data_IF_082591576381
#
_entry.id   IF_082591576381
#
_cell.length_a   1.000
_cell.length_b   1.000
_cell.length_c   1.000
_cell.angle_alpha   90.00
_cell.angle_beta   90.00
_cell.angle_gamma   90.00
#
_symmetry.space_group_name_H-M   'P 1'
#
loop_
_entity.id
_entity.type
_entity.pdbx_description
1 polymer ?
#
# COMPACT_ATOMS: atom_id res chain seq x y z
N UNK A 1 9.25 17.96 4.69
CA UNK A 1 8.37 19.52 4.46
C UNK A 1 9.18 19.49 3.11
N UNK A 2 8.65 19.81 1.95
CA UNK A 2 9.31 20.79 0.69
C UNK A 2 8.35 21.67 0.17
N UNK A 3 9.42 22.95 -0.17
CA UNK A 3 8.73 24.27 -0.37
C UNK A 3 7.39 24.38 -0.03
N UNK A 4 7.64 24.72 1.51
CA UNK A 4 7.09 24.97 2.72
C UNK A 4 5.80 24.10 2.81
N UNK A 5 5.48 23.08 1.72
CA UNK A 5 4.56 22.07 1.90
C UNK A 5 4.80 20.76 2.86
N UNK A 6 3.68 20.54 3.75
CA UNK A 6 4.16 19.31 4.57
C UNK A 6 3.27 18.05 3.80
N UNK A 7 3.77 17.23 4.37
CA UNK A 7 2.93 15.65 4.12
C UNK A 7 3.14 14.34 5.35
N UNK A 8 1.84 14.46 5.37
CA UNK A 8 2.06 13.22 6.52
C UNK A 8 1.98 12.02 6.21
N UNK A 9 2.51 11.13 6.60
CA UNK A 9 2.53 9.56 6.14
C UNK A 9 2.26 8.83 7.64
N UNK A 10 1.39 7.95 7.35
CA UNK A 10 0.56 6.89 8.36
C UNK A 10 0.67 5.79 7.91
N UNK A 11 1.67 5.15 8.68
CA UNK A 11 1.72 3.38 8.16
C UNK A 11 1.22 2.85 9.42
N UNK A 12 0.23 1.72 9.16
CA UNK A 12 -0.84 0.90 9.54
C UNK A 12 -0.81 -0.32 9.59
N UNK A 13 -0.76 -1.39 10.22
CA UNK A 13 -0.99 -2.59 9.98
C UNK A 13 -2.24 -2.85 10.15
N UNK A 14 -2.82 -3.68 9.18
CA UNK A 14 -4.28 -4.42 9.31
C UNK A 14 -4.14 -6.18 9.91
N UNK A 15 -5.36 -6.52 10.65
CA UNK A 15 -5.18 -7.27 11.58
C UNK A 15 -5.84 -8.78 11.33
N UNK A 16 -7.14 -8.48 9.70
CA UNK A 16 -7.19 -9.45 9.49
C UNK A 16 -6.46 -10.65 8.73
N UNK A 17 -5.96 -12.02 8.97
CA UNK A 17 -4.96 -12.73 8.75
C UNK A 17 -3.63 -12.20 9.14
N UNK A 18 -3.46 -11.21 10.13
CA UNK A 18 -2.05 -11.47 10.85
C UNK A 18 -1.77 -11.22 12.29
N UNK A 19 -1.05 -11.39 12.53
CA UNK A 19 -0.57 -10.95 13.87
C UNK A 19 -1.41 -9.92 15.04
N UNK A 20 -1.84 -10.25 15.85
CA UNK A 20 -2.66 -9.68 16.49
C UNK A 20 -2.06 -8.46 17.08
N UNK A 21 -2.90 -7.40 17.19
CA UNK A 21 -2.87 -6.01 17.54
C UNK A 21 -4.14 -5.05 17.49
N UNK A 22 -4.13 -4.28 18.65
CA UNK A 22 -4.85 -2.94 18.27
C UNK A 22 -6.08 -2.72 17.00
N UNK A 23 -6.66 -2.31 17.27
CA UNK A 23 -7.74 -2.20 16.42
C UNK A 23 -7.34 -0.87 15.38
N UNK A 24 -6.65 -0.95 14.07
CA UNK A 24 -6.44 -0.12 13.50
C UNK A 24 -7.53 1.13 12.88
N UNK A 25 -8.72 0.38 13.18
CA UNK A 25 -9.56 1.87 12.53
C UNK A 25 -9.62 2.48 13.68
N UNK A 26 -10.00 2.39 15.08
CA UNK A 26 -9.55 3.08 16.21
C UNK A 26 -8.28 3.85 15.97
N UNK A 27 -6.93 3.48 15.92
CA UNK A 27 -6.08 3.99 15.96
C UNK A 27 -5.62 5.50 15.27
N UNK A 28 -6.47 4.97 13.53
CA UNK A 28 -6.26 6.05 12.53
C UNK A 28 -7.48 7.32 13.22
N UNK A 29 -7.93 6.72 13.71
CA UNK A 29 -9.55 7.83 14.34
C UNK A 29 -8.99 8.93 15.46
N UNK A 30 -8.08 8.71 16.46
CA UNK A 30 -7.27 8.95 17.37
C UNK A 30 -6.02 10.11 16.79
N UNK A 31 -4.98 9.41 15.81
CA UNK A 31 -4.40 9.83 15.28
C UNK A 31 -4.64 11.28 14.38
N UNK A 32 -5.73 11.13 13.60
CA UNK A 32 -5.87 12.07 12.31
C UNK A 32 -5.97 13.15 13.24
N UNK A 33 -6.64 14.09 14.43
CA UNK A 33 -6.93 15.38 14.94
C UNK A 33 -5.77 15.88 14.87
N UNK A 34 -5.05 15.42 15.27
CA UNK A 34 -3.89 15.97 15.44
C UNK A 34 -2.80 16.29 14.27
N UNK A 35 -2.85 14.99 13.60
CA UNK A 35 -2.23 15.08 12.31
C UNK A 35 -3.00 16.60 11.19
N UNK A 36 -4.20 16.48 11.39
CA UNK A 36 -5.26 17.50 10.21
C UNK A 36 -4.71 18.94 11.04
N UNK A 37 -3.95 19.05 12.41
CA UNK A 37 -3.94 20.58 12.68
C UNK A 37 -2.51 20.75 11.76
N UNK A 38 -1.52 19.97 11.35
CA UNK A 38 -0.56 20.58 10.69
C UNK A 38 -0.63 20.19 9.32
N UNK A 39 -1.47 19.25 8.62
CA UNK A 39 -1.20 19.61 7.25
C UNK A 39 -2.92 18.58 6.91
N UNK A 40 -3.41 19.02 5.91
CA UNK A 40 -4.28 18.05 5.04
C UNK A 40 -3.51 17.36 3.89
N UNK A 41 -2.63 17.45 4.07
CA UNK A 41 -1.90 16.34 2.92
C UNK A 41 -1.52 14.89 3.57
N UNK A 42 -2.24 14.29 3.89
CA UNK A 42 -1.80 13.25 5.17
C UNK A 42 -2.42 11.53 3.77
N UNK A 43 -1.05 10.78 3.69
CA UNK A 43 -1.25 9.29 3.03
C UNK A 43 -1.01 8.30 3.98
N UNK A 44 -2.07 7.32 3.58
CA UNK A 44 -2.17 6.24 4.60
C UNK A 44 -1.80 4.84 4.28
N UNK A 45 -0.66 3.79 4.76
CA UNK A 45 -0.28 2.94 4.11
C UNK A 45 -0.29 1.99 4.72
N UNK A 46 -1.83 1.60 4.71
CA UNK A 46 -1.96 0.17 5.11
C UNK A 46 -1.73 -1.06 4.71
N UNK A 47 -0.71 -1.31 5.75
CA UNK A 47 -0.28 -3.30 5.45
C UNK A 47 -1.36 -4.03 5.96
N UNK A 48 -1.85 -4.80 4.91
CA UNK A 48 -2.70 -5.89 5.64
C UNK A 48 -3.12 -7.00 4.44
N UNK A 49 -3.18 -7.96 4.31
CA UNK A 49 -3.02 -9.11 4.03
C UNK A 49 -4.92 -9.21 3.60
N UNK A 50 -6.46 -9.02 3.81
CA UNK A 50 -7.59 -9.11 3.46
C UNK A 50 -7.75 -7.70 2.49
N UNK A 51 -8.30 -8.05 1.68
CA UNK A 51 -8.68 -6.65 0.65
C UNK A 51 -9.92 -6.18 1.21
N UNK A 52 -10.94 -6.83 1.76
CA UNK A 52 -11.96 -6.27 2.49
C UNK A 52 -11.52 -5.54 4.02
N UNK A 53 -10.88 -5.45 4.71
CA UNK A 53 -10.45 -4.54 5.53
C UNK A 53 -9.32 -3.48 4.73
N UNK A 54 -8.48 -3.33 3.75
CA UNK A 54 -8.48 -2.82 2.93
C UNK A 54 -9.43 -1.69 2.15
N UNK A 55 -10.10 -2.40 1.85
CA UNK A 55 -11.16 -0.97 1.16
C UNK A 55 -11.75 -0.68 2.62
N UNK A 56 -12.31 -1.93 3.28
CA UNK A 56 -13.18 -0.98 4.60
C UNK A 56 -12.21 0.39 4.99
N UNK A 57 -10.99 0.43 5.17
CA UNK A 57 -10.45 1.48 5.46
C UNK A 57 -10.31 2.69 4.47
N UNK A 58 -10.22 2.33 3.14
CA UNK A 58 -10.43 3.06 2.27
C UNK A 58 -11.90 3.74 2.26
N UNK A 59 -12.69 3.31 2.67
CA UNK A 59 -14.13 4.06 2.52
C UNK A 59 -14.13 4.50 3.94
N UNK A 60 -13.50 4.12 5.51
CA UNK A 60 -13.35 4.71 6.68
C UNK A 60 -12.83 6.27 6.40
N UNK A 61 -11.83 6.23 5.10
CA UNK A 61 -10.78 7.53 5.36
C UNK A 61 -11.39 8.32 4.33
N UNK A 62 -12.34 8.05 3.37
CA UNK A 62 -13.11 8.68 2.25
C UNK A 62 -13.60 10.25 2.58
N UNK A 63 -12.25 11.39 2.12
CA UNK A 63 -12.88 12.70 2.65
C UNK A 63 -11.88 12.76 3.75
N UNK A 64 -11.19 12.23 4.60
CA UNK A 64 -10.71 12.84 5.63
C UNK A 64 -9.29 12.63 5.45
N UNK A 65 -8.07 12.26 4.07
CA UNK A 65 -7.09 12.24 3.78
C UNK A 65 -6.98 12.21 2.37
N UNK A 66 -6.04 12.09 2.14
CA UNK A 66 -5.70 12.74 0.32
C UNK A 66 -5.52 11.40 -0.45
N UNK A 67 -4.68 9.98 0.18
CA UNK A 67 -4.65 8.88 -0.37
C UNK A 67 -4.61 7.77 1.05
N UNK A 68 -5.47 6.57 0.59
CA UNK A 68 -4.92 5.45 1.36
C UNK A 68 -4.63 4.10 0.14
N UNK A 69 -3.11 3.82 0.58
CA UNK A 69 -3.04 2.51 -0.29
C UNK A 69 -2.74 1.65 0.62
N UNK A 70 -2.62 0.37 0.10
CA UNK A 70 -2.59 -0.91 0.70
C UNK A 70 -1.14 -1.89 0.26
N UNK A 71 -0.63 -2.41 0.89
CA UNK A 71 0.76 -2.99 0.84
C UNK A 71 0.38 -4.11 1.41
N UNK A 72 1.60 -5.73 1.30
CA UNK A 72 1.70 -6.51 1.82
C UNK A 72 2.09 -7.53 1.35
N UNK A 73 1.17 -7.70 0.14
CA UNK A 73 0.53 -9.11 -1.39
C UNK A 73 1.27 -9.29 -2.00
N UNK A 74 2.51 -7.99 -2.10
CA UNK A 74 3.47 -7.98 -3.48
C UNK A 74 2.90 -7.70 -4.82
N UNK A 75 1.63 -7.92 -4.97
CA UNK A 75 0.79 -8.08 -5.97
C UNK A 75 -0.01 -6.66 -6.43
N UNK A 76 -0.09 -5.80 -7.15
CA UNK A 76 0.14 -5.10 -7.52
C UNK A 76 -1.67 -5.14 -8.28
N UNK A 77 -2.58 -4.59 -7.50
CA UNK A 77 -4.12 -4.42 -8.08
C UNK A 77 -4.25 -3.49 -9.40
N UNK A 78 -5.67 -3.47 -9.38
CA UNK A 78 -6.32 -2.77 -10.83
C UNK A 78 -6.61 -1.69 -10.70
N UNK A 79 -7.32 -1.57 -9.60
CA UNK A 79 -8.53 -0.46 -8.67
C UNK A 79 -8.04 0.17 -8.14
N UNK A 80 -6.72 1.39 -8.79
CA UNK A 80 -6.79 3.20 -8.48
C UNK A 80 -8.07 3.68 -8.95
N UNK A 81 -8.24 4.32 -7.82
CA UNK A 81 -9.61 5.35 -8.17
C UNK A 81 -9.54 6.66 -7.42
N UNK A 82 -10.59 7.59 -7.40
CA UNK A 82 -10.63 8.67 -6.66
C UNK A 82 -12.25 8.17 -5.94
N UNK A 83 -11.94 7.90 -4.68
CA UNK A 83 -13.30 7.96 -4.33
C UNK A 83 -14.26 9.05 -4.12
N UNK A 84 -15.23 9.29 -3.68
CA UNK A 84 -16.23 9.66 -3.44
C UNK A 84 -16.51 11.25 -3.09
N UNK A 85 -15.34 11.10 -2.14
CA UNK A 85 -15.27 12.25 -1.22
C UNK A 85 -13.69 13.10 -1.39
N UNK A 86 -13.03 12.16 -2.55
CA UNK A 86 -11.85 12.96 -2.81
C UNK A 86 -10.37 12.52 -2.34
N UNK A 87 -10.40 10.77 -1.86
CA UNK A 87 -9.44 10.10 -1.23
C UNK A 87 -8.97 9.20 -2.40
N UNK A 88 -7.95 9.20 -2.85
CA UNK A 88 -7.12 8.51 -3.71
C UNK A 88 -7.15 6.92 -2.87
N UNK A 89 -7.04 5.75 -3.80
CA UNK A 89 -7.43 4.80 -3.20
C UNK A 89 -6.89 3.76 -4.61
N UNK A 90 -5.72 2.60 -3.80
CA UNK A 90 -5.72 1.88 -4.32
C UNK A 90 -5.72 0.22 -3.14
N UNK A 91 -6.07 -0.79 -3.52
CA UNK A 91 -5.67 -2.08 -2.54
C UNK A 91 -4.21 -2.73 -2.48
N UNK A 92 -4.11 -2.64 -3.23
CA UNK A 92 -1.83 -3.23 -3.04
C UNK A 92 -1.35 -2.16 -4.30
N UNK A 93 -0.25 -1.50 -3.82
CA UNK A 93 0.63 -1.21 -4.97
C UNK A 93 1.47 -1.88 -5.34
N UNK A 94 1.80 -3.01 -4.85
CA UNK A 94 2.85 -3.95 -5.32
C UNK A 94 3.74 -4.17 -4.93
N UNK A 95 5.33 -4.52 -5.66
CA UNK A 95 6.64 -4.47 -5.17
C UNK A 95 7.31 -4.22 -6.46
N UNK A 96 8.67 -3.62 -5.88
CA UNK A 96 10.01 -3.61 -6.20
C UNK A 96 10.59 -4.71 -6.51
N UNK A 97 10.86 -5.22 -7.19
CA UNK A 97 11.64 -6.82 -7.48
C UNK A 97 11.73 -7.38 -8.55
N UNK A 98 11.85 -9.07 -8.68
CA UNK A 98 11.64 -9.56 -9.45
C UNK A 98 10.61 -10.57 -10.09
N UNK A 99 9.46 -10.45 -10.84
CA UNK A 99 8.47 -10.29 -10.90
C UNK A 99 8.08 -12.02 -11.91
N UNK A 100 9.26 -12.86 -11.75
CA UNK A 100 9.55 -13.94 -12.61
C UNK A 100 9.53 -15.56 -11.66
N UNK A 101 9.06 -14.55 -9.93
CA UNK A 101 9.51 -15.49 -9.39
C UNK A 101 8.45 -15.29 -7.95
N UNK A 102 7.68 -16.13 -6.86
CA UNK A 102 6.99 -15.96 -6.12
C UNK A 102 7.08 -14.74 -5.40
N UNK A 103 6.23 -13.71 -5.04
CA UNK A 103 6.73 -12.44 -4.27
C UNK A 103 7.90 -11.91 -3.90
N UNK A 104 8.88 -12.22 -5.24
CA UNK A 104 10.25 -11.54 -5.20
C UNK A 104 11.09 -12.77 -5.07
N UNK A 105 10.74 -13.88 -4.58
CA UNK A 105 11.56 -15.27 -4.67
C UNK A 105 11.91 -15.81 -5.51
N UNK A 106 12.63 -16.55 -5.58
CA UNK A 106 12.59 -17.41 -6.76
C UNK A 106 11.47 -18.84 -6.63
N UNK A 107 11.36 -19.41 -7.91
CA UNK A 107 10.13 -20.03 -7.85
C UNK A 107 10.72 -21.53 -7.56
N UNK A 108 11.48 -21.89 -7.71
CA UNK A 108 12.13 -23.38 -7.38
C UNK A 108 12.03 -23.45 -5.34
N UNK A 109 12.42 -22.51 -5.06
CA UNK A 109 12.50 -22.73 -3.14
C UNK A 109 11.29 -22.60 -2.76
N UNK A 110 10.58 -21.93 -3.05
CA UNK A 110 8.96 -21.71 -3.04
C UNK A 110 8.20 -22.52 -2.96
N UNK A 111 8.51 -23.04 -4.57
CA UNK A 111 7.32 -24.29 -4.95
C UNK A 111 7.49 -25.74 -3.76
N UNK A 112 9.26 -26.10 -4.01
CA UNK A 112 9.71 -27.08 -3.16
C UNK A 112 8.95 -26.55 -1.72
N UNK A 113 9.07 -25.40 -0.78
CA UNK A 113 8.16 -25.12 0.67
C UNK A 113 7.18 -25.47 0.83
N UNK A 114 5.93 -25.59 -0.49
CA UNK A 114 4.39 -25.50 -0.78
C UNK A 114 4.06 -26.89 -0.39
N UNK A 115 5.15 -27.84 -1.21
CA UNK A 115 4.84 -28.98 -1.70
C UNK A 115 5.93 -30.09 -0.24
N UNK A 116 6.28 -30.06 0.19
CA UNK A 116 7.33 -30.93 1.37
C UNK A 116 6.60 -30.36 2.85
N UNK A 117 6.22 -28.35 2.87
CA UNK A 117 6.44 -27.73 4.18
C UNK A 117 7.65 -27.54 5.13
N UNK A 118 8.54 -27.84 4.35
CA UNK A 118 10.49 -27.92 5.64
C UNK A 118 10.65 -26.30 5.27
N UNK A 119 11.36 -25.83 5.93
CA UNK A 119 12.42 -24.99 5.80
C UNK A 119 12.87 -24.54 4.86
N UNK A 120 12.82 -23.31 3.81
CA UNK A 120 13.91 -23.29 2.43
C UNK A 120 14.66 -22.22 3.17
N UNK A 121 15.67 -22.56 2.41
CA UNK A 121 16.69 -21.05 2.11
C UNK A 121 16.51 -19.78 0.62
N UNK A 122 15.82 -19.21 0.89
CA UNK A 122 15.42 -18.62 0.45
C UNK A 122 16.58 -17.73 -0.73
N UNK A 123 16.30 -17.50 -1.84
CA UNK A 123 16.94 -16.58 -2.43
C UNK A 123 16.11 -15.51 -3.40
N UNK A 124 16.65 -14.52 -3.67
CA UNK A 124 16.03 -13.43 -4.08
C UNK A 124 15.62 -13.34 -5.50
N UNK A 125 14.72 -13.41 -6.63
CA UNK A 125 14.16 -13.17 -8.20
C UNK A 125 15.05 -12.22 -8.51
N UNK A 126 16.04 -12.46 -9.71
CA UNK A 126 16.33 -11.51 -10.31
C UNK A 126 16.12 -11.45 -11.51
N UNK A 127 15.27 -11.92 -11.92
CA UNK A 127 14.38 -11.82 -13.40
C UNK A 127 13.34 -10.70 -13.63
N UNK A 128 13.28 -10.38 -14.81
CA UNK A 128 11.83 -9.37 -14.87
C UNK A 128 11.39 -8.33 -13.76
N UNK A 129 12.56 -7.64 -13.63
CA UNK A 129 12.37 -6.72 -12.34
C UNK A 129 11.64 -5.35 -13.41
N UNK A 130 10.87 -5.10 -11.99
CA UNK A 130 9.49 -4.33 -12.67
C UNK A 130 9.94 -3.21 -10.92
N UNK A 131 9.33 -2.23 -11.42
CA UNK A 131 8.65 -0.95 -10.22
C UNK A 131 7.54 -0.91 -10.33
N UNK A 132 6.83 -1.69 -9.32
CA UNK A 132 5.26 -0.99 -8.63
C UNK A 132 4.92 -0.08 -8.30
N UNK A 133 4.43 1.28 -7.84
CA UNK A 133 4.07 1.89 -7.35
C UNK A 133 3.09 2.83 -8.01
N UNK A 134 2.48 4.08 -7.15
CA UNK A 134 1.39 5.15 -8.20
C UNK A 134 1.79 6.56 -7.68
N UNK A 135 1.46 6.89 -9.14
CA UNK A 135 1.54 8.66 -9.06
C UNK A 135 0.68 9.59 -8.28
N UNK A 136 0.42 10.05 -7.53
CA UNK A 136 -0.71 11.13 -6.79
C UNK A 136 -0.39 12.57 -7.22
N UNK A 137 -1.36 13.35 -8.07
CA UNK A 137 -1.53 14.73 -7.94
C UNK A 137 -2.69 14.97 -6.33
N UNK A 138 -2.32 15.47 -5.59
CA UNK A 138 -2.88 16.42 -4.71
C UNK A 138 -3.22 17.53 -4.89
N UNK A 139 -4.29 18.77 -4.42
CA UNK A 139 -4.70 19.70 -4.64
C UNK A 139 -4.57 20.35 -3.26
N UNK A 140 -4.12 21.52 -3.34
CA UNK A 140 -3.96 22.30 -2.16
C UNK A 140 -5.05 22.03 -0.86
N UNK A 141 -6.47 21.43 -0.97
CA UNK A 141 -7.27 20.91 0.14
C UNK A 141 -6.47 19.52 0.79
N UNK A 142 -5.60 19.06 -0.08
CA UNK A 142 -5.62 17.83 0.81
C UNK A 142 -6.17 16.69 -0.10
N UNK A 143 -6.95 16.70 -1.29
CA UNK A 143 -7.72 15.92 -1.79
C UNK A 143 -6.86 15.23 -3.25
N UNK A 144 -6.85 13.66 -3.81
CA UNK A 144 -6.58 13.40 -5.11
C UNK A 144 -7.43 13.67 -6.17
N UNK A 145 -6.45 14.47 -6.75
CA UNK A 145 -7.04 15.03 -8.08
C UNK A 145 -6.56 13.68 -9.75
N UNK A 146 -5.65 13.25 -9.33
CA UNK A 146 -5.43 12.30 -10.07
C UNK A 146 -4.84 10.86 -9.52
N UNK A 147 -4.85 9.74 -10.11
CA UNK A 147 -4.09 8.86 -9.38
C UNK A 147 -3.71 7.87 -10.58
N UNK A 148 -2.74 7.47 -10.24
CA UNK A 148 -2.16 6.38 -11.84
C UNK A 148 -0.99 5.28 -11.21
N UNK A 149 -1.16 4.20 -11.50
CA UNK A 149 -0.07 2.54 -11.62
C UNK A 149 1.07 2.66 -11.84
N UNK A 150 1.97 3.09 -11.16
CA UNK A 150 3.40 2.77 -12.20
C UNK A 150 3.65 1.59 -12.01
N UNK A 151 4.46 0.73 -13.26
CA UNK A 151 4.08 -0.38 -13.20
C UNK A 151 5.22 -0.71 -14.76
N UNK A 152 6.63 -0.02 -13.87
CA UNK A 152 8.37 -0.09 -15.27
C UNK A 152 9.17 -1.26 -14.97
N UNK A 153 9.26 -2.00 -16.44
CA UNK A 153 10.11 -2.36 -16.59
C UNK A 153 11.53 -1.91 -16.87
N UNK A 154 12.60 -2.51 -15.83
CA UNK A 154 13.80 -2.08 -15.64
C UNK A 154 14.48 -3.38 -16.66
N UNK A 155 15.62 -2.78 -17.26
CA UNK A 155 16.35 -3.83 -17.61
C UNK A 155 17.73 -3.29 -17.47
N UNK A 156 18.30 -4.22 -16.90
CA UNK A 156 19.53 -4.34 -16.02
C UNK A 156 20.59 -5.11 -16.80
#
# INVERSE_FOLDING_TARGET
EKNGKKLAVINIQGKVFMPPIACPFLAVDELLPEIKKITNNIIVDFHGEATSEKQAMGWNLDGQVSLVYGTHTHTQTADERILHRGTGYITDIGMTGGHDGILGMNKKESIQKFKDGLPARWSVCKENIKINGIIVDINEYGRTEKIERLNLHISI
#
